data_IF_341163453937
#
_entry.id   IF_341163453937
#
_cell.length_a   1.000
_cell.length_b   1.000
_cell.length_c   1.000
_cell.angle_alpha   90.00
_cell.angle_beta   90.00
_cell.angle_gamma   90.00
#
_symmetry.space_group_name_H-M   'P 1'
#
loop_
_entity.id
_entity.type
_entity.pdbx_description
1 polymer ?
#
# COMPACT_ATOMS: atom_id res chain seq x y z
N UNK A 1 74.69 -15.95 52.61
CA UNK A 1 73.61 -17.18 51.83
C UNK A 1 72.78 -16.48 52.57
N UNK A 2 71.08 -16.71 51.95
CA UNK A 2 70.12 -17.39 52.27
C UNK A 2 69.69 -16.71 53.79
N UNK A 3 68.60 -15.64 53.97
CA UNK A 3 67.41 -15.44 53.04
C UNK A 3 66.21 -14.19 53.81
N UNK A 4 65.76 -12.89 53.23
CA UNK A 4 65.08 -12.11 53.60
C UNK A 4 64.07 -12.12 52.80
N UNK A 5 62.36 -12.86 53.82
CA UNK A 5 61.41 -12.60 53.48
C UNK A 5 60.93 -10.80 54.08
N UNK A 6 60.32 -10.24 53.92
CA UNK A 6 59.23 -9.48 54.50
C UNK A 6 58.80 -8.19 53.48
N UNK A 7 57.77 -8.22 53.98
CA UNK A 7 56.31 -7.78 53.05
C UNK A 7 56.33 -6.77 53.41
N UNK A 8 55.11 -5.76 52.28
CA UNK A 8 54.24 -4.81 52.19
C UNK A 8 54.25 -3.58 52.83
N UNK A 9 53.97 -2.56 51.95
CA UNK A 9 52.88 -1.24 52.02
C UNK A 9 52.78 -0.69 51.08
N UNK A 10 51.86 -0.48 50.80
CA UNK A 10 51.08 0.06 49.86
C UNK A 10 51.04 2.01 49.78
N UNK A 11 51.14 2.61 48.51
CA UNK A 11 50.51 3.65 48.25
C UNK A 11 51.12 4.69 46.94
N UNK A 12 49.77 4.39 46.14
CA UNK A 12 48.98 5.28 44.90
C UNK A 12 50.19 6.62 44.59
N UNK A 13 50.15 7.00 43.55
CA UNK A 13 49.47 7.64 42.35
C UNK A 13 50.17 7.83 41.06
N UNK A 14 49.53 8.21 39.97
CA UNK A 14 49.36 8.97 39.20
C UNK A 14 50.54 8.81 37.94
N UNK A 15 50.05 7.92 36.76
CA UNK A 15 51.10 8.90 35.35
C UNK A 15 49.06 8.28 34.56
N UNK A 16 48.87 9.47 34.25
CA UNK A 16 48.02 9.82 32.60
C UNK A 16 48.61 9.61 31.41
N UNK A 17 48.24 8.85 31.03
CA UNK A 17 48.40 8.00 29.02
C UNK A 17 47.69 9.11 28.70
N UNK A 18 48.37 9.97 27.54
CA UNK A 18 47.52 10.69 26.49
C UNK A 18 46.73 10.20 25.69
N UNK A 19 45.30 10.32 25.49
CA UNK A 19 44.21 10.50 24.95
C UNK A 19 44.34 10.66 23.47
N UNK A 20 44.21 9.72 22.78
CA UNK A 20 44.46 10.21 21.55
C UNK A 20 43.25 10.33 21.28
N UNK A 21 43.37 11.91 20.53
CA UNK A 21 41.70 12.49 19.71
C UNK A 21 41.77 12.18 18.74
N UNK A 22 41.16 11.19 18.18
CA UNK A 22 40.66 10.80 16.68
C UNK A 22 39.48 11.76 16.46
N UNK A 23 39.60 12.56 15.21
CA UNK A 23 39.11 13.23 15.11
C UNK A 23 37.61 12.98 14.45
N UNK A 24 36.22 13.11 14.79
CA UNK A 24 34.95 12.56 15.05
C UNK A 24 34.52 12.89 13.35
N UNK A 25 34.48 11.62 12.74
CA UNK A 25 33.82 11.87 11.12
C UNK A 25 32.31 12.42 11.52
N UNK A 26 32.41 13.46 10.14
CA UNK A 26 31.16 13.85 10.49
C UNK A 26 29.99 12.76 9.99
N UNK A 27 28.83 13.37 10.68
CA UNK A 27 27.46 12.17 10.08
C UNK A 27 27.37 11.74 9.04
N UNK A 28 27.34 11.34 7.85
CA UNK A 28 26.77 10.94 6.44
C UNK A 28 25.28 11.85 6.24
N UNK A 29 25.86 12.87 5.53
CA UNK A 29 24.72 13.89 4.73
C UNK A 29 23.36 12.83 4.12
N UNK A 30 22.25 12.81 4.84
CA UNK A 30 21.23 12.29 4.07
C UNK A 30 20.61 13.82 2.78
N UNK A 31 21.39 12.90 1.79
CA UNK A 31 20.76 13.48 0.22
C UNK A 31 19.36 13.51 0.66
N UNK A 32 18.68 15.12 0.02
CA UNK A 32 17.45 15.44 -0.27
C UNK A 32 16.13 14.07 -0.22
N UNK A 33 15.30 13.74 -0.40
CA UNK A 33 14.30 13.25 -1.20
C UNK A 33 14.44 13.20 -2.36
N UNK A 34 14.82 12.76 -3.77
CA UNK A 34 14.45 12.66 -4.87
C UNK A 34 12.94 13.56 -5.14
N UNK A 35 12.90 14.58 -5.82
CA UNK A 35 11.41 14.78 -5.82
C UNK A 35 11.53 14.27 -7.32
N UNK A 36 10.25 13.56 -6.71
CA UNK A 36 9.41 12.06 -6.83
C UNK A 36 8.37 13.19 -8.45
N UNK A 37 8.72 12.51 -9.57
CA UNK A 37 7.99 13.29 -10.85
C UNK A 37 6.72 13.18 -10.55
N UNK A 38 6.35 14.44 -10.60
CA UNK A 38 4.41 14.56 -10.72
C UNK A 38 4.29 13.90 -12.49
N UNK A 39 3.27 12.96 -11.73
CA UNK A 39 2.97 12.03 -12.74
C UNK A 39 2.19 13.06 -13.90
N UNK A 40 2.43 12.68 -15.49
CA UNK A 40 1.82 13.17 -16.18
C UNK A 40 0.11 13.44 -16.21
N UNK A 41 -0.03 14.31 -16.66
CA UNK A 41 -1.71 14.68 -16.44
C UNK A 41 -2.26 13.58 -17.24
N UNK A 42 -2.99 12.58 -16.98
CA UNK A 42 -3.72 11.90 -17.86
C UNK A 42 -4.84 11.92 -18.94
N UNK A 43 -4.78 11.52 -19.86
CA UNK A 43 -5.75 11.61 -20.69
C UNK A 43 -7.02 11.77 -20.09
N UNK A 44 -7.61 11.35 -19.01
CA UNK A 44 -8.32 11.55 -18.64
C UNK A 44 -9.17 13.37 -17.87
N UNK A 45 -8.01 13.49 -17.27
CA UNK A 45 -7.97 14.95 -16.92
C UNK A 45 -8.57 16.05 -17.74
N UNK A 46 -8.12 15.77 -19.10
CA UNK A 46 -8.76 16.37 -20.35
C UNK A 46 -9.99 15.85 -20.83
N UNK A 47 -10.56 15.42 -20.69
CA UNK A 47 -12.00 14.75 -20.73
C UNK A 47 -13.14 15.76 -19.43
N UNK A 48 -12.35 15.96 -18.49
CA UNK A 48 -13.03 15.89 -17.45
C UNK A 48 -14.18 14.32 -16.87
N UNK A 49 -14.94 14.46 -15.69
CA UNK A 49 -15.56 13.55 -15.11
C UNK A 49 -16.78 14.09 -15.27
N UNK A 50 -17.52 12.96 -15.64
CA UNK A 50 -18.82 12.97 -16.21
C UNK A 50 -20.47 12.83 -15.22
N UNK A 51 -21.28 13.29 -15.00
CA UNK A 51 -22.31 13.65 -14.33
C UNK A 51 -23.09 12.43 -13.71
N UNK A 52 -23.53 11.83 -12.36
CA UNK A 52 -24.96 11.34 -11.94
C UNK A 52 -26.28 11.24 -12.86
N UNK A 53 -26.40 11.59 -13.77
CA UNK A 53 -27.68 10.88 -14.64
C UNK A 53 -27.15 10.61 -15.74
N UNK A 54 -27.55 9.63 -16.09
CA UNK A 54 -27.13 8.70 -17.19
C UNK A 54 -28.03 7.99 -17.82
N UNK A 55 -28.05 7.48 -19.06
CA UNK A 55 -29.17 6.12 -19.39
C UNK A 55 -28.21 5.11 -20.07
N UNK A 56 -28.39 4.06 -19.54
CA UNK A 56 -27.40 2.81 -19.90
C UNK A 56 -28.19 2.02 -20.64
N UNK A 57 -28.24 1.25 -21.50
CA UNK A 57 -28.38 0.42 -22.45
C UNK A 57 -27.52 -0.56 -22.65
N UNK A 58 -27.96 -2.08 -23.28
CA UNK A 58 -27.20 -2.71 -24.25
C UNK A 58 -26.83 -2.52 -25.30
N UNK A 59 -25.54 -2.56 -26.00
CA UNK A 59 -24.92 -2.17 -27.31
C UNK A 59 -24.13 -2.78 -27.59
N UNK A 60 -23.73 -2.51 -28.65
CA UNK A 60 -22.12 -3.38 -29.24
C UNK A 60 -21.12 -2.33 -28.81
N UNK A 61 -20.02 -2.79 -27.97
CA UNK A 61 -18.78 -3.06 -27.71
C UNK A 61 -17.83 -1.78 -28.44
N UNK A 62 -17.81 -0.76 -28.32
CA UNK A 62 -16.66 0.49 -29.06
C UNK A 62 -15.24 -0.06 -29.16
N UNK A 63 -14.71 -0.45 -27.95
CA UNK A 63 -13.23 -0.07 -27.08
C UNK A 63 -13.09 -1.67 -26.84
N UNK A 64 -13.87 -2.95 -27.06
CA UNK A 64 -13.30 -4.02 -26.71
C UNK A 64 -11.92 -4.15 -27.48
N UNK A 65 -11.78 -3.77 -28.65
CA UNK A 65 -9.99 -4.39 -29.30
C UNK A 65 -9.18 -3.63 -28.85
N UNK A 66 -9.14 -2.13 -27.97
CA UNK A 66 -8.30 -1.56 -27.58
C UNK A 66 -8.16 -1.98 -25.94
N UNK A 67 -9.16 -2.17 -25.43
CA UNK A 67 -9.06 -3.15 -24.34
C UNK A 67 -8.22 -4.83 -24.52
N UNK A 68 -8.47 -5.22 -24.88
CA UNK A 68 -8.44 -6.92 -25.48
C UNK A 68 -6.73 -6.47 -25.89
N UNK A 69 -6.17 -5.66 -26.39
CA UNK A 69 -4.58 -4.99 -26.62
C UNK A 69 -4.25 -4.76 -25.55
N UNK A 70 -4.64 -3.69 -24.60
CA UNK A 70 -3.98 -2.97 -23.58
C UNK A 70 -4.14 -4.28 -22.34
N UNK A 71 -4.71 -5.34 -22.24
CA UNK A 71 -4.54 -6.38 -21.80
C UNK A 71 -3.84 -7.23 -22.40
N UNK A 72 -3.29 -7.68 -23.38
CA UNK A 72 -2.54 -8.59 -23.78
C UNK A 72 -0.94 -7.58 -23.99
N UNK A 73 -0.92 -5.81 -23.59
CA UNK A 73 0.35 -5.55 -23.60
C UNK A 73 0.56 -5.65 -22.21
N UNK A 74 -0.45 -5.82 -20.57
CA UNK A 74 -0.21 -5.81 -19.78
C UNK A 74 0.35 -6.40 -19.59
N UNK A 75 0.18 -7.57 -19.94
CA UNK A 75 0.46 -9.42 -19.59
C UNK A 75 2.11 -9.95 -20.23
N UNK A 76 2.61 -8.76 -21.43
CA UNK A 76 3.62 -8.76 -21.91
C UNK A 76 4.65 -7.64 -21.00
N UNK A 77 4.13 -6.57 -20.44
CA UNK A 77 4.94 -5.55 -19.64
C UNK A 77 5.36 -6.45 -18.22
N UNK A 78 3.92 -7.17 -17.39
CA UNK A 78 4.03 -7.22 -16.23
C UNK A 78 3.59 -8.80 -15.65
N UNK A 79 4.32 -9.84 -16.67
CA UNK A 79 4.02 -11.00 -16.38
C UNK A 79 3.91 -11.65 -14.48
N UNK A 80 4.32 -10.72 -14.19
CA UNK A 80 4.82 -11.30 -12.42
C UNK A 80 3.02 -11.03 -12.03
N UNK A 81 1.77 -10.21 -12.22
CA UNK A 81 0.84 -10.23 -11.91
C UNK A 81 -0.22 -10.99 -12.21
N UNK A 82 0.34 -11.82 -12.90
CA UNK A 82 -0.37 -13.18 -13.31
C UNK A 82 0.39 -14.64 -12.99
N UNK A 83 -0.88 -15.69 -12.95
CA UNK A 83 -0.24 -16.80 -13.00
C UNK A 83 -0.45 -17.58 -14.25
N UNK A 84 0.74 -17.61 -15.55
CA UNK A 84 0.40 -17.99 -16.85
C UNK A 84 -0.03 -19.38 -16.81
N UNK A 85 0.39 -19.98 -15.71
CA UNK A 85 0.19 -21.63 -16.05
C UNK A 85 -1.46 -21.44 -15.61
N UNK A 86 -2.16 -20.86 -15.34
CA UNK A 86 -3.42 -21.14 -14.88
C UNK A 86 -4.57 -20.14 -15.79
N UNK A 87 -4.83 -20.88 -16.93
CA UNK A 87 -6.16 -20.11 -17.53
C UNK A 87 -7.27 -20.28 -18.19
N UNK A 88 -8.54 -19.73 -18.19
CA UNK A 88 -9.64 -20.25 -17.87
C UNK A 88 -10.14 -20.17 -19.72
N UNK A 89 -8.73 -20.57 -20.76
CA UNK A 89 -8.95 -20.22 -22.12
C UNK A 89 -8.28 -19.00 -22.52
N UNK A 90 -8.27 -19.06 -23.53
CA UNK A 90 -8.08 -17.71 -24.67
C UNK A 90 -7.07 -16.82 -24.13
N UNK A 91 -6.24 -16.78 -23.51
CA UNK A 91 -5.15 -16.43 -22.62
C UNK A 91 -5.77 -15.06 -21.15
N UNK A 92 -6.68 -15.72 -20.81
CA UNK A 92 -7.75 -15.79 -19.98
C UNK A 92 -7.17 -15.74 -18.81
N UNK A 93 -5.57 -15.60 -17.94
CA UNK A 93 -5.08 -15.61 -17.08
C UNK A 93 -5.42 -15.25 -15.72
N UNK A 94 -5.32 -16.21 -14.78
CA UNK A 94 -5.47 -16.00 -13.17
C UNK A 94 -4.34 -14.81 -12.89
N UNK A 95 -5.29 -13.40 -12.13
CA UNK A 95 -4.63 -12.44 -12.04
C UNK A 95 -4.52 -12.73 -10.41
N UNK A 96 -3.21 -12.50 -10.28
CA UNK A 96 -2.67 -12.60 -8.87
C UNK A 96 -2.83 -10.92 -8.32
N UNK A 97 -2.67 -9.74 -8.87
CA UNK A 97 -2.71 -8.56 -8.67
C UNK A 97 -3.68 -7.81 -8.64
N UNK A 98 -5.27 -7.62 -8.38
CA UNK A 98 -6.19 -7.21 -9.00
C UNK A 98 -5.84 -5.80 -8.99
N UNK A 99 -5.09 -5.15 -8.08
CA UNK A 99 -4.85 -3.61 -8.15
C UNK A 99 -3.77 -3.10 -9.17
N UNK A 100 -2.82 -3.56 -9.22
CA UNK A 100 -1.86 -3.64 -10.14
C UNK A 100 -2.55 -4.12 -12.04
N UNK A 101 -3.50 -4.96 -11.89
CA UNK A 101 -3.87 -5.05 -13.06
C UNK A 101 -4.73 -3.68 -13.48
N UNK A 102 -5.54 -3.08 -12.53
CA UNK A 102 -6.33 -2.21 -13.21
C UNK A 102 -5.80 -1.19 -13.02
N UNK A 103 -4.70 -0.67 -12.58
CA UNK A 103 -3.80 0.62 -12.92
C UNK A 103 -3.29 0.29 -14.27
N UNK A 104 -2.45 -0.84 -14.41
CA UNK A 104 -1.72 -1.17 -15.50
C UNK A 104 -2.28 -1.14 -16.48
N UNK A 105 -3.94 -1.28 -16.15
CA UNK A 105 -4.78 -1.53 -17.66
C UNK A 105 -4.98 -0.43 -18.03
N UNK A 106 -5.40 0.37 -17.80
CA UNK A 106 -6.06 2.30 -17.15
C UNK A 106 -4.57 2.44 -17.93
N UNK A 107 -3.38 2.49 -18.02
CA UNK A 107 -2.29 2.62 -17.93
C UNK A 107 -2.23 3.31 -19.75
N UNK A 108 -2.52 1.91 -19.99
CA UNK A 108 -2.14 1.01 -20.97
C UNK A 108 -3.32 1.53 -21.94
N UNK A 109 -4.81 1.67 -21.62
CA UNK A 109 -5.64 2.40 -22.31
C UNK A 109 -5.16 3.62 -22.60
N UNK A 110 -4.92 4.43 -21.54
CA UNK A 110 -4.39 6.02 -21.71
C UNK A 110 -3.20 6.21 -22.94
N UNK A 111 -2.69 4.97 -22.97
CA UNK A 111 -1.49 5.29 -23.89
C UNK A 111 -1.78 4.93 -25.19
N UNK A 112 -2.82 4.17 -25.45
CA UNK A 112 -4.04 4.55 -26.60
C UNK A 112 -5.16 5.66 -27.13
N UNK A 113 -4.69 6.91 -25.87
CA UNK A 113 -5.79 7.71 -26.28
C UNK A 113 -7.16 7.61 -25.95
N UNK A 114 -7.50 6.32 -24.83
CA UNK A 114 -8.74 6.58 -24.51
C UNK A 114 -8.58 7.28 -22.83
N UNK A 115 -9.54 7.26 -22.45
CA UNK A 115 -10.29 7.11 -20.99
C UNK A 115 -10.26 6.38 -20.14
N UNK A 116 -9.69 5.30 -19.09
CA UNK A 116 -10.25 4.94 -18.27
C UNK A 116 -10.45 5.05 -16.88
N UNK A 117 -11.76 4.30 -16.45
CA UNK A 117 -12.21 4.44 -14.88
C UNK A 117 -12.58 3.27 -14.06
N UNK A 118 -12.20 2.86 -13.02
CA UNK A 118 -12.82 1.60 -12.19
C UNK A 118 -13.59 2.26 -11.28
N UNK A 119 -14.84 1.72 -10.83
CA UNK A 119 -15.79 2.21 -9.74
C UNK A 119 -15.94 1.23 -9.01
N UNK A 120 -15.38 0.01 -8.85
CA UNK A 120 -15.49 -0.82 -7.88
C UNK A 120 -15.39 -2.36 -8.53
N UNK A 121 -16.19 -2.30 -9.68
CA UNK A 121 -17.39 -3.29 -10.35
C UNK A 121 -16.99 -3.46 -11.36
N UNK A 122 -17.13 -1.63 -12.64
CA UNK A 122 -17.12 -1.91 -13.91
C UNK A 122 -15.84 -1.24 -14.49
N UNK A 123 -14.71 -1.34 -15.34
CA UNK A 123 -14.00 -0.57 -15.93
C UNK A 123 -14.96 0.74 -17.31
N UNK A 124 -15.23 1.48 -16.82
CA UNK A 124 -15.15 2.45 -17.76
C UNK A 124 -14.34 3.39 -18.47
N UNK A 125 -14.70 2.98 -20.17
CA UNK A 125 -13.93 3.61 -21.19
C UNK A 125 -14.30 4.45 -21.95
N UNK A 126 -14.54 5.77 -22.45
CA UNK A 126 -14.26 7.05 -22.70
C UNK A 126 -13.50 7.34 -24.11
N UNK A 127 -13.67 8.08 -24.89
CA UNK A 127 -12.67 8.82 -25.82
C UNK A 127 -13.60 10.30 -26.03
N UNK A 128 -14.69 10.78 -25.30
CA UNK A 128 -15.32 11.78 -25.21
C UNK A 128 -15.94 11.99 -24.18
N UNK A 129 -17.24 12.89 -24.11
CA UNK A 129 -18.33 12.84 -23.19
C UNK A 129 -19.46 12.26 -23.55
N UNK A 130 -19.35 12.27 -24.94
CA UNK A 130 -20.57 11.73 -25.08
C UNK A 130 -21.13 10.61 -24.70
N UNK A 131 -20.71 9.26 -24.75
CA UNK A 131 -20.86 8.23 -24.17
C UNK A 131 -19.29 7.16 -23.25
N UNK A 132 -19.83 6.37 -22.86
CA UNK A 132 -18.59 5.33 -22.21
C UNK A 132 -19.32 3.96 -22.72
N UNK A 133 -18.40 2.86 -22.92
CA UNK A 133 -18.35 1.63 -22.37
C UNK A 133 -18.36 1.69 -21.13
N UNK A 134 -18.82 0.17 -20.79
CA UNK A 134 -18.89 -0.47 -19.23
C UNK A 134 -18.27 -1.77 -20.03
N UNK A 135 -17.13 -2.33 -18.59
CA UNK A 135 -16.45 -3.74 -18.79
C UNK A 135 -16.40 -4.20 -17.73
N UNK A 136 -16.88 -5.47 -17.55
CA UNK A 136 -16.25 -6.66 -16.42
C UNK A 136 -14.86 -6.97 -17.41
N UNK A 137 -13.67 -6.09 -16.73
CA UNK A 137 -12.17 -7.14 -17.07
C UNK A 137 -11.79 -8.26 -16.10
N UNK A 138 -12.35 -8.45 -15.57
CA UNK A 138 -11.92 -9.49 -14.55
C UNK A 138 -13.03 -10.47 -14.12
N UNK A 139 -12.85 -12.05 -13.62
CA UNK A 139 -14.04 -12.34 -12.86
C UNK A 139 -13.66 -12.65 -11.45
N UNK A 140 -14.91 -12.47 -10.54
CA UNK A 140 -14.80 -12.63 -9.56
C UNK A 140 -14.06 -13.78 -8.83
N UNK A 141 -13.93 -14.44 -10.01
CA UNK A 141 -12.78 -16.23 -9.40
C UNK A 141 -11.43 -15.55 -10.30
N UNK A 142 -10.90 -14.00 -10.47
CA UNK A 142 -10.05 -13.25 -10.76
C UNK A 142 -9.05 -13.87 -11.69
N UNK A 143 -9.85 -14.24 -12.75
CA UNK A 143 -9.45 -14.70 -14.02
C UNK A 143 -9.42 -13.21 -15.14
N UNK A 144 -8.59 -12.90 -16.21
CA UNK A 144 -9.00 -11.77 -17.20
C UNK A 144 -9.65 -11.84 -17.38
N UNK A 145 -11.37 -11.34 -17.86
CA UNK A 145 -12.22 -11.20 -18.58
C UNK A 145 -11.94 -10.53 -20.29
N UNK A 146 -12.36 -11.23 -21.66
CA UNK A 146 -11.99 -10.85 -22.35
C UNK A 146 -13.55 -11.27 -23.58
N UNK A 147 -13.77 -10.90 -24.60
CA UNK A 147 -14.51 -10.80 -25.64
C UNK A 147 -15.72 -10.42 -25.47
N UNK A 148 -16.76 -11.43 -26.29
CA UNK A 148 -18.42 -10.69 -25.33
C UNK A 148 -19.00 -11.19 -24.00
N UNK A 149 -17.96 -12.05 -23.55
CA UNK A 149 -18.15 -11.97 -22.22
C UNK A 149 -17.79 -10.58 -21.56
N UNK A 150 -17.05 -9.68 -21.94
CA UNK A 150 -16.73 -8.35 -21.14
C UNK A 150 -17.26 -7.62 -20.93
N UNK A 151 -17.74 -6.68 -22.13
CA UNK A 151 -18.95 -6.01 -22.32
C UNK A 151 -19.56 -5.52 -21.42
N UNK A 152 -20.52 -4.94 -20.53
CA UNK A 152 -21.80 -4.75 -20.29
C UNK A 152 -22.77 -3.85 -20.91
N UNK A 153 -22.48 -2.72 -21.21
CA UNK A 153 -23.39 -1.23 -21.56
C UNK A 153 -22.92 -0.33 -22.29
N UNK A 154 -23.32 0.40 -23.09
CA UNK A 154 -22.74 1.79 -22.69
C UNK A 154 -23.97 2.99 -22.22
N UNK A 155 -23.26 3.91 -21.66
CA UNK A 155 -24.26 5.01 -21.13
C UNK A 155 -24.03 6.20 -22.12
N UNK A 156 -24.83 6.81 -22.09
CA UNK A 156 -25.19 7.99 -22.20
C UNK A 156 -25.58 9.40 -21.69
N UNK A 157 -25.09 10.53 -21.20
CA UNK A 157 -23.61 11.10 -21.59
C UNK A 157 -22.77 9.55 -21.19
N UNK A 158 -21.41 9.77 -20.90
CA UNK A 158 -20.37 9.33 -20.16
C UNK A 158 -20.68 9.15 -18.71
N UNK A 159 -20.04 7.99 -18.34
CA UNK A 159 -20.12 7.93 -16.84
C UNK A 159 -18.67 7.74 -16.30
N UNK A 160 -18.12 7.96 -15.67
CA UNK A 160 -16.80 8.10 -14.84
C UNK A 160 -17.23 8.17 -13.58
N UNK A 161 -16.03 7.41 -12.79
CA UNK A 161 -16.29 7.66 -11.24
C UNK A 161 -15.83 9.10 -10.91
N UNK A 162 -16.18 9.93 -10.18
CA UNK A 162 -15.34 11.24 -9.43
C UNK A 162 -14.60 11.07 -8.51
N UNK A 163 -13.45 11.57 -8.74
CA UNK A 163 -12.12 11.32 -7.47
C UNK A 163 -12.38 11.95 -6.75
N UNK A 164 -12.45 11.35 -5.40
CA UNK A 164 -12.76 11.88 -4.09
C UNK A 164 -11.73 12.76 -3.80
N UNK A 165 -12.37 12.97 -2.78
CA UNK A 165 -11.58 14.44 -2.37
C UNK A 165 -9.61 14.12 -1.56
N UNK A 166 -8.60 15.12 -2.96
CA UNK A 166 -7.60 14.65 -1.76
C UNK A 166 -7.22 14.67 0.18
N UNK A 167 -6.92 13.65 0.45
CA UNK A 167 -6.77 13.32 2.16
C UNK A 167 -6.10 15.07 2.54
N UNK A 168 -6.66 14.96 3.85
CA UNK A 168 -5.73 16.14 4.36
C UNK A 168 -4.32 16.03 4.32
N UNK A 169 -3.66 16.86 4.70
CA UNK A 169 -2.15 17.23 4.46
C UNK A 169 -1.23 16.61 5.76
N UNK A 170 -0.29 15.84 5.68
CA UNK A 170 -0.02 14.64 6.46
C UNK A 170 0.73 14.77 7.88
N UNK A 171 0.67 13.93 8.70
CA UNK A 171 1.21 13.69 10.24
C UNK A 171 2.11 13.26 10.01
N UNK A 172 3.91 14.27 9.20
CA UNK A 172 4.79 14.07 9.02
C UNK A 172 5.63 13.39 7.96
N UNK A 173 4.75 12.97 7.28
CA UNK A 173 5.14 11.75 6.17
C UNK A 173 5.54 12.49 4.90
N UNK A 174 6.47 12.40 4.11
CA UNK A 174 6.88 13.77 3.10
C UNK A 174 6.10 13.17 1.44
N UNK A 175 5.83 12.08 1.29
CA UNK A 175 4.85 11.48 -0.02
C UNK A 175 3.39 12.70 -0.26
N UNK A 176 3.28 12.65 -1.33
CA UNK A 176 2.21 13.24 -1.78
C UNK A 176 0.96 12.39 -1.50
N UNK A 177 -0.67 13.28 -1.10
CA UNK A 177 -1.65 12.79 -0.94
C UNK A 177 -1.83 11.62 -2.74
N UNK A 178 -2.99 10.59 -2.28
CA UNK A 178 -3.11 10.30 -3.21
C UNK A 178 -4.24 9.27 -3.29
N UNK A 179 -4.99 8.84 -4.00
CA UNK A 179 -6.64 8.50 -4.00
C UNK A 179 -6.35 6.72 -4.52
N UNK A 180 -6.46 5.86 -4.16
CA UNK A 180 -6.93 4.43 -4.93
C UNK A 180 -7.85 4.24 -5.45
N UNK A 181 -7.67 3.73 -6.44
CA UNK A 181 -8.70 2.77 -7.74
C UNK A 181 -9.14 1.41 -7.08
N UNK A 182 -8.97 0.90 -6.53
CA UNK A 182 -9.16 -0.43 -5.71
C UNK A 182 -8.10 -0.42 -4.57
N UNK A 183 -9.03 -1.09 -3.58
CA UNK A 183 -7.90 -2.01 -2.81
C UNK A 183 -8.68 -3.43 -2.78
N UNK A 184 -7.85 -4.67 -2.57
CA UNK A 184 -8.08 -6.15 -2.36
C UNK A 184 -7.37 -6.79 -2.21
N UNK A 185 -7.06 -7.84 -1.63
CA UNK A 185 -6.36 -8.65 -1.14
C UNK A 185 -4.93 -9.42 -2.16
N UNK A 186 -4.09 -8.90 -1.74
CA UNK A 186 -2.95 -9.39 -3.02
C UNK A 186 -2.40 -10.69 -1.85
N UNK A 187 -1.78 -11.28 -3.16
CA UNK A 187 -1.02 -12.39 -2.46
C UNK A 187 0.41 -12.57 -1.48
N UNK A 188 0.79 -11.25 -1.88
CA UNK A 188 2.23 -10.96 -1.09
C UNK A 188 1.69 -9.11 -0.36
N UNK A 189 2.01 -10.16 1.08
CA UNK A 189 2.27 -8.39 2.01
C UNK A 189 3.52 -7.92 2.04
N UNK A 190 4.13 -6.83 1.74
CA UNK A 190 5.25 -6.36 2.13
C UNK A 190 5.35 -5.53 3.12
N UNK A 191 5.23 -4.86 4.34
CA UNK A 191 5.28 -4.28 5.19
C UNK A 191 4.69 -4.91 6.49
N UNK A 192 4.31 -6.23 6.64
CA UNK A 192 4.21 -6.44 7.51
C UNK A 192 5.11 -6.97 8.49
N UNK A 193 5.92 -7.56 7.95
CA UNK A 193 7.55 -7.34 9.11
C UNK A 193 7.70 -5.99 10.05
N UNK A 194 7.41 -4.45 9.31
CA UNK A 194 7.80 -3.36 9.91
C UNK A 194 6.11 -3.05 10.78
N UNK A 195 5.30 -3.22 10.58
CA UNK A 195 3.89 -3.51 11.18
C UNK A 195 4.34 -4.65 12.28
N UNK A 196 4.56 -5.50 12.27
CA UNK A 196 5.04 -6.44 13.56
C UNK A 196 6.39 -5.84 14.31
N UNK A 197 7.15 -5.13 13.82
CA UNK A 197 7.89 -4.39 14.59
C UNK A 197 7.75 -3.47 15.00
N UNK A 198 6.84 -2.51 14.71
CA UNK A 198 6.14 -1.30 15.30
C UNK A 198 5.59 -1.69 16.77
N UNK A 199 4.30 -3.09 16.29
CA UNK A 199 3.78 -3.70 17.66
C UNK A 199 4.23 -4.02 18.85
N UNK A 200 6.39 -4.43 18.12
CA UNK A 200 7.12 -4.57 19.67
C UNK A 200 7.31 -3.41 19.93
N UNK A 201 8.04 -2.77 19.49
CA UNK A 201 8.45 -1.30 19.96
C UNK A 201 7.13 -0.52 20.72
N UNK A 202 5.94 -0.20 20.13
CA UNK A 202 4.91 0.61 20.90
C UNK A 202 4.87 -0.44 22.53
N UNK A 203 4.92 -1.97 22.10
CA UNK A 203 5.02 -2.55 23.77
C UNK A 203 5.96 -2.72 24.59
N UNK A 204 7.13 -2.05 23.85
CA UNK A 204 8.35 -1.67 24.62
C UNK A 204 8.31 -0.26 25.41
N UNK A 205 7.97 0.61 24.40
CA UNK A 205 8.21 2.41 24.90
C UNK A 205 7.05 2.68 25.74
N UNK A 206 5.99 1.77 25.57
CA UNK A 206 4.41 2.46 25.94
C UNK A 206 3.75 0.89 26.69
N UNK A 207 4.69 0.49 27.46
CA UNK A 207 3.93 -0.76 28.34
C UNK A 207 2.75 -0.87 29.16
N UNK A 208 2.14 0.95 29.33
CA UNK A 208 1.12 1.10 29.94
C UNK A 208 -0.20 1.00 29.07
N UNK A 209 -0.06 0.93 27.92
CA UNK A 209 -1.16 0.66 26.45
C UNK A 209 -1.17 -0.71 27.26
N UNK A 210 -1.08 -1.70 27.61
CA UNK A 210 -1.17 -3.52 27.72
C UNK A 210 -1.06 -3.87 28.95
N UNK A 211 -2.17 -5.03 28.60
CA UNK A 211 -1.67 -6.07 29.98
C UNK A 211 -1.47 -7.39 29.32
N UNK A 212 -0.10 -7.12 29.65
CA UNK A 212 0.30 -8.68 29.16
C UNK A 212 0.20 -9.53 30.04
N UNK A 213 -0.58 -9.47 30.78
CA UNK A 213 -0.82 -10.69 31.39
C UNK A 213 -2.29 -11.58 30.98
N UNK A 214 -2.77 -10.67 30.33
CA UNK A 214 -4.34 -10.93 29.32
C UNK A 214 -3.74 -11.64 27.87
N UNK A 215 -3.80 -12.81 27.82
CA UNK A 215 -3.44 -12.52 26.40
C UNK A 215 -4.64 -13.56 25.91
N UNK A 216 -5.28 -13.36 24.48
CA UNK A 216 -6.09 -13.70 23.63
C UNK A 216 -5.87 -15.51 23.80
N UNK A 217 -6.93 -16.35 23.91
CA UNK A 217 -6.59 -17.65 23.80
C UNK A 217 -6.03 -18.04 22.88
N UNK A 218 -4.61 -19.20 22.80
CA UNK A 218 -4.48 -19.91 21.34
C UNK A 218 -3.48 -18.93 20.76
N UNK A 219 -2.60 -17.76 21.85
CA UNK A 219 -1.93 -16.78 20.73
C UNK A 219 -0.73 -15.83 21.71
N UNK A 220 -0.21 -15.24 21.59
CA UNK A 220 0.95 -14.37 22.23
C UNK A 220 0.14 -13.17 22.33
N UNK A 221 -0.87 -12.71 22.08
CA UNK A 221 -1.28 -11.22 21.74
C UNK A 221 -1.88 -11.09 22.48
N UNK A 222 -1.63 -9.92 23.68
CA UNK A 222 -1.89 -8.95 24.76
C UNK A 222 -2.91 -8.46 24.60
N UNK A 223 -3.84 -8.13 25.72
CA UNK A 223 -4.59 -7.06 25.80
C UNK A 223 -4.23 -5.64 25.46
N UNK A 224 -5.02 -5.07 24.97
CA UNK A 224 -5.24 -3.26 24.85
C UNK A 224 -5.84 -2.70 26.08
N UNK A 225 -5.31 -1.65 27.03
CA UNK A 225 -6.09 -1.15 27.91
C UNK A 225 -6.42 0.23 27.06
N UNK A 226 -5.59 0.65 26.61
CA UNK A 226 -6.03 1.94 25.67
C UNK A 226 -5.79 1.49 24.02
N UNK A 227 -7.07 1.66 23.12
CA UNK A 227 -6.79 1.82 21.69
C UNK A 227 -6.92 2.69 21.20
N UNK A 228 -6.91 4.13 21.49
CA UNK A 228 -6.90 5.46 21.02
C UNK A 228 -5.95 5.22 21.03
N UNK A 229 -4.87 5.63 22.27
CA UNK A 229 -3.44 5.53 22.39
C UNK A 229 -2.68 4.66 21.81
N UNK A 230 -2.61 3.53 21.45
CA UNK A 230 -2.61 2.26 20.86
C UNK A 230 -2.17 2.32 19.33
N UNK A 231 -3.52 3.11 18.68
CA UNK A 231 -3.80 3.31 17.24
C UNK A 231 -2.63 4.64 17.16
N UNK A 232 -2.53 5.52 17.78
CA UNK A 232 -1.58 6.72 17.64
C UNK A 232 -0.48 6.47 17.88
N UNK A 233 0.19 5.72 18.32
CA UNK A 233 1.06 5.23 18.93
C UNK A 233 2.49 4.29 18.10
N UNK A 234 1.13 3.26 17.25
CA UNK A 234 1.02 2.28 16.15
C UNK A 234 1.90 3.51 14.88
N UNK A 235 1.02 4.38 15.10
CA UNK A 235 1.22 5.59 13.37
C UNK A 235 2.53 6.22 13.58
N UNK A 236 2.49 6.43 14.72
CA UNK A 236 3.75 7.25 15.13
C UNK A 236 5.16 6.28 15.07
N UNK A 237 5.06 5.04 15.82
CA UNK A 237 5.86 4.06 15.31
C UNK A 237 6.63 3.87 14.02
N UNK A 238 5.50 3.27 13.10
CA UNK A 238 5.92 3.14 11.61
C UNK A 238 6.69 5.00 10.73
N UNK A 239 5.64 6.06 11.07
CA UNK A 239 5.97 7.36 10.87
C UNK A 239 7.92 7.09 11.54
N UNK A 240 8.19 6.84 12.37
CA UNK A 240 9.86 6.34 13.13
C UNK A 240 10.50 5.67 12.19
N UNK A 241 9.83 4.43 11.43
CA UNK A 241 10.39 3.65 10.33
C UNK A 241 10.69 4.42 8.90
N UNK A 242 10.08 5.90 8.66
CA UNK A 242 10.27 6.64 7.48
C UNK A 242 8.93 6.08 6.62
N UNK A 243 7.77 5.48 7.16
CA UNK A 243 6.65 5.49 6.57
C UNK A 243 5.77 6.50 6.28
N UNK A 244 4.96 6.82 5.38
CA UNK A 244 3.67 7.26 6.00
C UNK A 244 2.66 6.41 5.94
N UNK A 245 2.03 7.33 7.42
CA UNK A 245 1.01 6.17 8.26
C UNK A 245 -0.26 6.98 8.59
N UNK A 246 -1.43 6.31 8.73
CA UNK A 246 -2.38 6.50 9.54
C UNK A 246 -3.52 5.64 9.92
N UNK A 247 -4.09 6.04 11.77
CA UNK A 247 -5.19 4.75 11.78
C UNK A 247 -6.76 5.50 11.00
N UNK A 248 -7.63 4.82 10.04
CA UNK A 248 -8.58 5.11 9.41
C UNK A 248 -9.47 5.12 10.17
N UNK A 249 -9.63 4.55 11.15
CA UNK A 249 -10.94 4.05 11.91
C UNK A 249 -10.82 2.81 12.66
N UNK A 250 -10.54 1.57 11.50
CA UNK A 250 -11.07 0.44 11.20
C UNK A 250 -9.40 -0.43 11.51
N UNK A 251 -8.05 0.26 10.27
CA UNK A 251 -6.80 -0.33 9.68
C UNK A 251 -5.72 0.80 10.27
N UNK A 252 -5.00 0.06 10.42
CA UNK A 252 -3.39 1.37 10.24
C UNK A 252 -3.00 0.70 8.67
N UNK A 253 -2.75 1.93 8.11
CA UNK A 253 -2.55 1.99 6.78
C UNK A 253 -1.61 2.85 6.64
N UNK A 254 -0.43 2.14 5.76
CA UNK A 254 1.36 1.96 5.83
C UNK A 254 1.25 2.28 4.24
N UNK A 255 2.04 3.32 3.60
CA UNK A 255 2.73 3.82 2.63
C UNK A 255 4.39 4.08 2.64
N UNK A 256 5.40 3.47 1.55
CA UNK A 256 6.44 4.30 1.71
C UNK A 256 6.39 4.48 0.20
N UNK A 257 5.99 4.27 -0.68
CA UNK A 257 5.82 4.92 -2.32
C UNK A 257 4.39 5.33 -2.42
N UNK A 258 4.01 5.92 -3.35
CA UNK A 258 2.69 6.38 -4.23
C UNK A 258 1.99 5.44 -4.70
N UNK A 259 2.67 4.41 -5.03
CA UNK A 259 2.59 3.49 -6.08
C UNK A 259 1.17 2.41 -5.80
N UNK A 260 1.43 2.03 -3.67
CA UNK A 260 0.56 1.38 -3.13
C UNK A 260 0.92 1.29 -2.14
N UNK A 261 -0.58 1.06 -0.82
CA UNK A 261 -0.85 1.28 0.58
C UNK A 261 -0.74 -0.58 0.76
N UNK A 262 -0.54 -0.30 2.11
CA UNK A 262 -1.04 -1.97 2.65
C UNK A 262 -1.72 -1.60 4.21
N UNK A 263 -2.87 -2.45 4.45
CA UNK A 263 -3.46 -2.04 5.21
C UNK A 263 -4.08 -2.97 6.15
N UNK A 264 -3.58 -3.31 7.30
CA UNK A 264 -3.52 -3.74 8.40
C UNK A 264 -4.83 -3.43 9.63
N UNK A 265 -5.05 -4.82 10.11
CA UNK A 265 -5.96 -5.18 11.22
C UNK A 265 -5.18 -5.06 11.90
N UNK A 266 -4.73 -4.18 12.85
CA UNK A 266 -3.82 -4.59 14.10
C UNK A 266 -4.61 -4.82 15.57
N UNK A 267 -5.91 -5.16 15.34
CA UNK A 267 -6.76 -5.29 16.72
C UNK A 267 -7.63 -6.07 16.74
N UNK A 268 -7.63 -7.21 17.20
CA UNK A 268 -8.37 -7.99 16.95
C UNK A 268 -9.78 -7.62 17.86
N UNK A 269 -10.65 -7.64 17.58
CA UNK A 269 -12.27 -7.18 18.04
C UNK A 269 -12.71 -7.32 19.38
N UNK A 270 -11.99 -8.10 20.30
CA UNK A 270 -11.57 -8.66 21.46
C UNK A 270 -10.96 -7.91 22.62
N UNK A 271 -10.35 -6.71 21.62
CA UNK A 271 -10.19 -5.74 22.87
C UNK A 271 -7.88 -6.53 22.72
N UNK A 272 -7.67 -7.00 21.73
CA UNK A 272 -6.09 -7.67 21.90
C UNK A 272 -5.25 -7.26 20.22
N UNK A 273 -4.46 -6.89 20.72
CA UNK A 273 -3.25 -6.67 19.42
C UNK A 273 -3.97 -7.78 18.40
N UNK A 274 -3.57 -7.57 17.07
CA UNK A 274 -3.39 -8.48 16.10
C UNK A 274 -1.94 -8.22 15.53
N UNK A 275 -1.64 -10.18 15.11
CA UNK A 275 -0.44 -10.33 14.32
C UNK A 275 0.13 -11.25 13.39
N UNK A 276 0.88 -11.51 12.78
CA UNK A 276 1.35 -12.24 11.57
C UNK A 276 0.34 -12.40 10.71
N UNK A 277 0.26 -13.33 9.69
CA UNK A 277 -0.76 -13.28 8.23
C UNK A 277 -1.79 -12.50 8.38
N UNK A 278 -2.74 -12.88 9.10
CA UNK A 278 -3.76 -12.58 9.49
C UNK A 278 -4.40 -11.68 9.33
N UNK A 279 -3.18 -10.05 9.91
CA UNK A 279 -3.23 -8.98 10.30
C UNK A 279 -3.22 -8.34 8.90
N UNK A 280 -2.67 -8.73 7.94
CA UNK A 280 -2.80 -8.17 6.50
C UNK A 280 -4.35 -8.15 6.20
N UNK A 281 -4.67 -6.85 5.76
CA UNK A 281 -6.18 -7.07 5.06
C UNK A 281 -6.51 -6.57 3.37
N UNK A 282 -5.61 -5.59 3.34
CA UNK A 282 -5.33 -5.39 1.72
C UNK A 282 -4.41 -4.47 1.15
N UNK A 283 -4.18 -4.56 -0.12
CA UNK A 283 -3.30 -3.51 -0.62
C UNK A 283 -4.36 -2.71 -1.65
N UNK A 284 -4.07 -0.80 -1.87
CA UNK A 284 -4.52 -0.46 -2.41
C UNK A 284 -3.54 0.02 -3.58
N UNK A 285 -4.16 0.58 -4.69
CA UNK A 285 -3.55 0.91 -5.74
C UNK A 285 -4.62 1.64 -6.85
N UNK A 286 -3.74 3.30 -6.50
CA UNK A 286 -2.12 3.71 -6.43
C UNK A 286 -2.37 3.92 -4.84
N UNK A 287 -1.65 4.04 -3.68
CA UNK A 287 -1.66 4.21 -2.79
C UNK A 287 -3.04 5.02 -2.02
N UNK A 288 -3.74 4.43 -0.85
CA UNK A 288 -4.68 5.32 -0.29
C UNK A 288 -3.76 6.60 0.37
N UNK A 289 -4.97 7.61 0.62
CA UNK A 289 -4.16 8.49 1.04
C UNK A 289 -3.58 9.28 1.47
#
# INVERSE_FOLDING_TARGET
>A
MVVILAATTLSVCGKKSPSDSTPATPPPTTAPPATQPTPPPTTCSRLGYVSPSNSCASDSPSFQPQIEKAMDQLVSQHPEIFNLGEASGGGQYRVRSPGRYYVGLIQNLEAQGLCAGFDGEELQVKNSNSFSDQYHVMTSAFYMRRGTGSYRTTCTPAVFPTPPPPFPGNNGCPLPGSLEITCDHEDESFYRGDVERAIVKVAKEHPELFNFNNVQPGTDWFAIIDNDNYFNEMVKAMISFGYCSRFDGEELVVKKVNDFSEHYDIFAGEGYIRRGPGAYRSSCFPAAF
#
